data_IF_170515494660
#
_entry.id   IF_170515494660
#
_cell.length_a   1.000
_cell.length_b   1.000
_cell.length_c   1.000
_cell.angle_alpha   90.00
_cell.angle_beta   90.00
_cell.angle_gamma   90.00
#
_symmetry.space_group_name_H-M   'P 1'
#
loop_
_entity.id
_entity.type
_entity.pdbx_description
1 polymer ?
#
# COMPACT_ATOMS: atom_id res chain seq x y z
N UNK A 1 -31.77 12.52 7.10
CA UNK A 1 -32.01 11.84 5.79
C UNK A 1 -33.66 11.46 6.10
N UNK A 2 -34.10 10.78 4.78
CA UNK A 2 -35.74 10.44 4.66
C UNK A 2 -35.71 9.11 5.43
N UNK A 3 -37.00 8.61 5.91
CA UNK A 3 -36.67 7.33 6.58
C UNK A 3 -36.70 6.22 4.94
N UNK A 4 -36.52 5.43 5.42
CA UNK A 4 -36.35 4.04 4.52
C UNK A 4 -35.47 4.02 3.82
N UNK A 5 -34.48 4.80 3.60
CA UNK A 5 -33.34 4.70 3.01
C UNK A 5 -32.27 3.69 3.47
N UNK A 6 -31.80 3.43 4.84
CA UNK A 6 -31.09 2.88 5.60
C UNK A 6 -30.04 3.34 5.98
N UNK A 7 -29.87 4.65 6.00
CA UNK A 7 -28.78 5.58 6.33
C UNK A 7 -29.44 6.44 7.63
N UNK A 8 -28.16 5.98 8.11
CA UNK A 8 -28.58 6.60 9.64
C UNK A 8 -27.34 7.89 9.76
N UNK A 9 -27.59 8.80 10.87
CA UNK A 9 -27.08 10.17 11.32
C UNK A 9 -25.74 9.95 11.38
N UNK A 10 -25.06 8.87 12.11
CA UNK A 10 -23.87 8.53 12.29
C UNK A 10 -23.06 8.51 10.86
N UNK A 11 -24.04 7.27 10.58
CA UNK A 11 -23.09 7.10 9.03
C UNK A 11 -22.76 8.16 8.24
N UNK A 12 -24.21 9.27 8.28
CA UNK A 12 -23.38 10.51 7.07
C UNK A 12 -22.80 11.31 7.65
N UNK A 13 -22.28 11.49 9.11
CA UNK A 13 -21.38 12.08 10.16
C UNK A 13 -19.87 11.89 9.63
N UNK A 14 -19.58 10.16 9.43
CA UNK A 14 -18.48 9.70 8.91
C UNK A 14 -18.04 9.59 7.61
N UNK A 15 -18.91 10.22 6.48
CA UNK A 15 -19.03 9.87 5.35
C UNK A 15 -18.91 11.40 5.16
N UNK A 16 -19.01 12.40 5.87
CA UNK A 16 -18.96 13.96 5.81
C UNK A 16 -17.11 14.19 6.17
N UNK A 17 -17.04 13.47 7.06
CA UNK A 17 -15.53 14.05 8.43
C UNK A 17 -14.59 13.30 7.29
N UNK A 18 -14.92 11.64 6.80
CA UNK A 18 -13.95 11.28 5.22
C UNK A 18 -14.01 12.24 4.45
N UNK A 19 -15.19 13.17 3.83
CA UNK A 19 -14.88 13.43 2.76
C UNK A 19 -14.12 15.35 2.83
N UNK A 20 -14.07 15.46 4.03
CA UNK A 20 -13.87 16.76 5.16
C UNK A 20 -11.67 16.33 4.55
N UNK A 21 -11.81 15.31 5.34
CA UNK A 21 -10.35 14.93 5.52
C UNK A 21 -9.79 14.36 3.74
N UNK A 22 -10.17 13.71 2.90
CA UNK A 22 -9.98 13.97 1.68
C UNK A 22 -9.62 15.24 0.75
N UNK A 23 -10.74 16.61 1.31
CA UNK A 23 -10.53 17.53 0.94
C UNK A 23 -9.39 18.28 1.35
N UNK A 24 -8.97 17.89 2.44
CA UNK A 24 -7.94 18.44 3.08
C UNK A 24 -6.43 17.67 1.95
N UNK A 25 -6.27 16.40 2.50
CA UNK A 25 -5.60 16.36 1.66
C UNK A 25 -4.81 16.48 0.24
N UNK A 26 -5.87 16.60 -0.53
CA UNK A 26 -5.86 17.26 -1.85
C UNK A 26 -5.54 18.76 -1.84
N UNK A 27 -5.74 19.25 -1.26
CA UNK A 27 -5.20 20.92 -0.90
C UNK A 27 -3.73 20.98 -0.72
N UNK A 28 -2.82 19.59 0.10
CA UNK A 28 -1.53 19.72 0.08
C UNK A 28 -0.67 18.44 -1.58
N UNK A 29 -1.92 17.96 -1.68
CA UNK A 29 -1.31 17.08 -2.59
C UNK A 29 -1.80 17.27 -4.19
N UNK A 30 -3.08 18.41 -4.22
CA UNK A 30 -2.91 18.49 -5.61
C UNK A 30 -4.17 18.10 -6.25
N UNK A 31 -4.69 18.44 -7.33
CA UNK A 31 -6.71 17.59 -7.30
C UNK A 31 -6.27 16.63 -8.34
N UNK A 32 -4.74 16.49 -8.87
CA UNK A 32 -4.87 15.59 -9.78
C UNK A 32 -4.46 14.33 -8.93
N UNK A 33 -4.93 14.15 -7.49
CA UNK A 33 -4.65 13.33 -6.49
C UNK A 33 -6.38 12.61 -6.52
N UNK A 34 -7.28 13.56 -7.16
CA UNK A 34 -8.40 12.98 -6.60
C UNK A 34 -9.01 11.76 -7.30
N UNK A 35 -8.49 11.27 -8.01
CA UNK A 35 -9.23 9.88 -8.86
C UNK A 35 -8.70 8.68 -8.48
N UNK A 36 -9.41 8.40 -7.34
CA UNK A 36 -9.20 7.18 -6.53
C UNK A 36 -9.68 6.07 -7.01
N UNK A 37 -9.35 4.73 -7.47
CA UNK A 37 -9.79 3.70 -7.85
C UNK A 37 -10.39 3.26 -7.00
N UNK A 38 -11.70 2.11 -6.82
CA UNK A 38 -12.16 1.85 -5.55
C UNK A 38 -11.15 1.20 -4.40
N UNK A 39 -10.36 0.56 -4.87
CA UNK A 39 -9.28 0.26 -3.73
C UNK A 39 -8.41 1.02 -3.02
N UNK A 40 -8.39 2.04 -4.06
CA UNK A 40 -7.09 3.06 -2.89
C UNK A 40 -8.50 3.94 -2.35
N UNK A 41 -9.50 4.20 -2.42
CA UNK A 41 -10.51 5.09 -1.64
C UNK A 41 -10.70 3.66 -0.86
N UNK A 42 -10.86 3.07 -0.27
CA UNK A 42 -11.19 1.57 0.07
C UNK A 42 -10.08 1.68 1.03
N UNK A 43 -8.68 1.74 0.97
CA UNK A 43 -7.25 1.81 1.35
C UNK A 43 -7.66 2.74 2.20
N UNK A 44 -7.59 4.36 1.67
CA UNK A 44 -7.15 5.26 2.07
C UNK A 44 -8.24 5.56 3.65
N UNK A 45 -9.86 4.91 3.57
CA UNK A 45 -10.62 4.98 4.24
C UNK A 45 -10.33 3.68 5.49
N UNK A 46 -9.64 2.98 5.23
CA UNK A 46 -9.47 1.81 6.27
C UNK A 46 -8.05 1.99 6.63
N UNK A 47 -7.19 2.88 6.93
CA UNK A 47 -6.15 3.49 7.13
C UNK A 47 -6.33 3.94 8.57
N UNK A 48 -7.38 5.00 8.34
CA UNK A 48 -8.05 5.66 10.20
C UNK A 48 -8.79 5.15 10.69
N UNK A 49 -9.37 4.17 10.47
CA UNK A 49 -10.30 3.04 11.06
C UNK A 49 -9.67 2.28 12.35
N UNK A 50 -10.80 2.04 13.63
CA UNK A 50 -10.39 0.77 14.65
C UNK A 50 -10.84 -0.69 13.69
N UNK A 51 -10.61 -1.43 14.35
CA UNK A 51 -10.35 -2.56 13.93
C UNK A 51 -11.81 -3.00 13.18
N UNK A 52 -12.76 -2.74 14.46
CA UNK A 52 -14.32 -3.10 14.37
C UNK A 52 -14.97 -2.31 13.16
N UNK A 53 -14.16 -0.67 12.81
CA UNK A 53 -15.21 0.12 11.92
C UNK A 53 -14.21 -1.08 10.38
N UNK A 54 -12.80 -1.27 10.89
CA UNK A 54 -12.76 -1.88 9.54
C UNK A 54 -13.41 -2.79 8.91
N UNK A 55 -13.72 -3.89 9.80
CA UNK A 55 -14.37 -5.32 9.67
C UNK A 55 -15.71 -4.94 8.97
N UNK A 56 -16.60 -3.58 9.61
CA UNK A 56 -17.86 -3.68 8.94
C UNK A 56 -17.62 -3.47 7.20
N UNK A 57 -16.03 -2.00 7.44
CA UNK A 57 -16.27 -1.44 6.14
C UNK A 57 -15.64 -2.48 5.24
N UNK A 58 -15.01 -3.48 5.49
CA UNK A 58 -15.00 -4.88 4.27
C UNK A 58 -15.56 -5.62 4.38
N UNK A 59 -16.84 -5.87 5.22
CA UNK A 59 -18.08 -6.64 5.11
C UNK A 59 -18.73 -6.15 4.01
N UNK A 60 -18.92 -4.39 3.93
CA UNK A 60 -19.51 -3.46 3.40
C UNK A 60 -19.22 -3.91 1.70
N UNK A 61 -17.59 -3.58 2.02
CA UNK A 61 -17.11 -3.40 0.36
C UNK A 61 -16.91 -4.93 -0.52
N UNK A 62 -17.07 -6.13 0.50
CA UNK A 62 -16.97 -7.59 0.43
C UNK A 62 -15.65 -7.84 0.01
N UNK A 63 -15.03 -7.21 0.29
CA UNK A 63 -13.39 -7.14 0.67
C UNK A 63 -13.03 -8.34 2.39
N UNK A 64 -12.40 -9.38 1.83
CA UNK A 64 -11.98 -10.08 3.41
C UNK A 64 -10.60 -8.78 4.02
N UNK A 65 -11.32 -8.94 5.41
CA UNK A 65 -10.64 -7.99 6.55
C UNK A 65 -9.18 -7.75 6.43
N UNK A 66 -8.83 -9.03 6.53
CA UNK A 66 -7.30 -9.36 6.44
C UNK A 66 -6.46 -9.00 5.05
N UNK A 67 -7.19 -8.74 4.24
CA UNK A 67 -6.55 -8.10 3.38
C UNK A 67 -6.91 -6.66 2.65
N UNK A 68 -7.88 -6.20 3.68
CA UNK A 68 -8.22 -4.58 3.91
C UNK A 68 -7.39 -3.82 4.93
N UNK A 69 -6.93 -5.08 6.24
CA UNK A 69 -6.11 -4.44 6.72
C UNK A 69 -4.30 -4.04 6.41
N UNK A 70 -4.26 -4.94 5.52
CA UNK A 70 -2.71 -5.15 4.81
C UNK A 70 -3.05 -3.64 3.72
N UNK A 71 -3.73 -3.58 3.40
CA UNK A 71 -4.62 -2.27 2.23
C UNK A 71 -4.00 -1.10 2.77
N UNK A 72 -4.91 -1.33 4.67
CA UNK A 72 -4.88 -0.16 5.09
C UNK A 72 -3.35 0.11 5.75
N UNK A 73 -2.78 -0.60 6.16
CA UNK A 73 -1.43 -0.59 6.33
C UNK A 73 0.04 -0.23 5.19
N UNK A 74 -0.07 -0.41 4.13
CA UNK A 74 0.34 -0.29 2.68
C UNK A 74 -0.47 1.33 3.00
N UNK A 75 -0.91 1.92 2.80
CA UNK A 75 -1.51 3.52 2.86
C UNK A 75 -1.14 4.30 3.61
N UNK A 76 -0.90 3.86 4.56
CA UNK A 76 -0.91 4.45 5.79
C UNK A 76 0.67 5.14 6.09
N UNK A 77 1.61 3.66 5.30
CA UNK A 77 2.85 3.56 5.30
C UNK A 77 3.49 4.69 3.79
N UNK A 78 2.54 4.32 2.90
CA UNK A 78 3.36 5.46 1.86
C UNK A 78 1.95 5.41 0.58
N UNK A 79 1.18 5.65 1.19
CA UNK A 79 -0.33 6.05 0.68
C UNK A 79 -0.21 5.25 -0.77
N UNK A 80 -0.63 5.85 -2.01
CA UNK A 80 -1.13 5.24 -3.19
C UNK A 80 0.40 4.11 -3.86
N UNK A 81 1.41 4.99 -3.77
CA UNK A 81 2.30 3.97 -3.85
C UNK A 81 2.71 2.53 -3.21
N UNK A 82 2.35 2.39 -2.15
CA UNK A 82 2.45 1.82 -1.02
C UNK A 82 1.34 0.24 -2.00
N UNK A 83 0.29 1.06 -1.84
CA UNK A 83 -0.54 -0.04 -1.98
C UNK A 83 -0.78 -0.91 -3.52
N UNK A 84 0.02 -0.01 -4.47
CA UNK A 84 0.51 -0.49 -5.46
C UNK A 84 1.61 -1.40 -5.25
N UNK A 85 2.40 -1.31 -4.79
CA UNK A 85 3.92 -2.04 -4.26
C UNK A 85 2.79 -3.33 -3.77
N UNK A 86 2.38 -3.06 -2.86
CA UNK A 86 1.46 -4.22 -2.22
C UNK A 86 0.77 -5.39 -3.39
N UNK A 87 -0.36 -4.64 -3.88
CA UNK A 87 -0.69 -5.37 -5.12
C UNK A 87 -0.32 -6.08 -6.07
N UNK A 88 -0.05 -4.94 -6.82
CA UNK A 88 0.05 -4.99 -8.42
C UNK A 88 1.65 -5.55 -8.76
N UNK A 89 1.95 -6.17 -10.01
CA UNK A 89 3.07 -6.86 -10.04
C UNK A 89 3.09 -6.38 -11.52
N UNK A 90 4.58 -6.11 -12.02
CA UNK A 90 4.83 -5.55 -13.50
C UNK A 90 6.28 -6.26 -13.98
N UNK A 91 6.37 -5.86 -15.40
CA UNK A 91 7.81 -6.17 -15.70
C UNK A 91 8.49 -4.50 -16.37
N UNK A 92 9.39 -4.64 -15.40
CA UNK A 92 10.02 -3.47 -15.58
C UNK A 92 11.19 -3.31 -16.72
N UNK A 93 11.57 -2.64 -17.70
CA UNK A 93 13.09 -2.24 -17.98
C UNK A 93 14.19 -2.85 -17.53
N UNK A 94 14.84 -3.54 -17.98
CA UNK A 94 16.45 -4.59 -17.40
C UNK A 94 17.10 -3.89 -16.03
N UNK A 95 17.59 -2.66 -16.32
CA UNK A 95 17.99 -1.84 -15.70
C UNK A 95 17.96 -1.43 -14.43
N UNK A 96 16.87 -1.20 -14.00
CA UNK A 96 16.28 -0.65 -12.36
C UNK A 96 16.23 -2.27 -11.79
N UNK A 97 15.73 -3.47 -11.92
CA UNK A 97 16.16 -4.52 -11.49
C UNK A 97 17.51 -4.87 -11.26
N UNK A 98 18.34 -5.06 -12.58
CA UNK A 98 19.55 -5.64 -12.21
C UNK A 98 20.11 -5.24 -11.56
N UNK A 99 20.31 -3.72 -11.44
CA UNK A 99 21.18 -2.80 -10.60
C UNK A 99 20.35 -3.07 -8.74
N UNK A 100 19.39 -3.83 -8.44
CA UNK A 100 19.15 -3.66 -7.48
C UNK A 100 19.76 -5.79 -7.48
N UNK A 101 19.82 -6.25 -7.92
CA UNK A 101 20.18 -7.44 -7.67
C UNK A 101 21.60 -7.50 -7.45
N UNK A 102 22.19 -6.65 -8.09
CA UNK A 102 23.68 -6.27 -7.98
C UNK A 102 23.59 -5.94 -6.23
N UNK A 103 23.21 -4.97 -5.78
CA UNK A 103 22.94 -4.87 -4.52
C UNK A 103 22.62 -5.56 -3.92
N UNK A 104 21.62 -6.62 -3.53
CA UNK A 104 21.19 -7.09 -3.13
C UNK A 104 22.69 -8.14 -1.74
N UNK A 105 22.86 -8.52 -3.79
CA UNK A 105 23.96 -10.08 -3.77
C UNK A 105 25.23 -9.48 -2.84
N UNK A 106 25.92 -8.17 -2.71
CA UNK A 106 26.43 -7.56 -2.47
C UNK A 106 26.73 -7.76 -0.57
N UNK A 107 25.11 -7.06 -0.65
CA UNK A 107 24.29 -6.70 0.89
C UNK A 107 24.85 -7.38 2.09
N UNK A 108 25.46 -8.79 2.00
CA UNK A 108 25.82 -9.33 2.74
C UNK A 108 25.19 -10.33 3.20
N UNK A 109 23.14 -10.25 2.96
CA UNK A 109 22.44 -11.23 3.15
C UNK A 109 22.04 -13.04 3.02
N UNK A 110 21.96 -13.77 3.78
CA UNK A 110 22.10 -14.89 3.37
C UNK A 110 21.00 -15.34 1.92
N UNK A 111 22.25 -16.46 1.08
CA UNK A 111 21.06 -16.98 0.19
C UNK A 111 21.54 -15.52 -1.04
N UNK A 112 21.15 -16.16 -2.31
CA UNK A 112 20.95 -15.22 -3.68
C UNK A 112 19.94 -14.63 -4.49
N UNK A 113 19.83 -13.11 -4.25
CA UNK A 113 18.55 -12.68 -4.43
C UNK A 113 17.68 -13.30 -5.96
N UNK A 114 16.59 -13.45 -5.48
CA UNK A 114 15.69 -13.93 -6.42
C UNK A 114 14.56 -13.06 -7.19
N UNK A 115 14.63 -13.19 -8.86
CA UNK A 115 14.21 -12.04 -9.08
C UNK A 115 12.77 -12.72 -9.99
N UNK A 116 11.64 -12.00 -9.76
CA UNK A 116 10.17 -11.99 -10.57
C UNK A 116 9.49 -10.60 -10.57
N UNK A 117 9.65 -10.83 -11.92
CA UNK A 117 8.67 -9.15 -12.61
C UNK A 117 9.52 -8.23 -11.94
N UNK A 118 8.91 -7.23 -10.81
CA UNK A 118 9.36 -5.81 -10.27
C UNK A 118 9.65 -6.74 -9.13
N UNK A 119 9.70 -8.25 -8.49
CA UNK A 119 10.03 -8.41 -6.96
C UNK A 119 11.28 -9.01 -6.83
N UNK A 120 12.42 -8.65 -6.03
CA UNK A 120 13.52 -8.93 -5.98
C UNK A 120 13.77 -9.60 -4.30
N UNK A 121 14.03 -10.90 -4.30
CA UNK A 121 14.17 -11.89 -2.86
C UNK A 121 15.22 -12.41 -2.21
N UNK A 122 15.81 -12.00 -0.78
CA UNK A 122 16.85 -13.17 -0.85
C UNK A 122 16.64 -12.63 1.24
N UNK A 123 16.30 -14.21 1.65
CA UNK A 123 15.90 -14.43 2.68
C UNK A 123 14.27 -14.43 3.16
N UNK A 124 14.47 -13.23 3.90
CA UNK A 124 13.36 -12.94 4.99
C UNK A 124 12.85 -11.01 4.17
N UNK A 125 13.59 -10.79 3.28
CA UNK A 125 13.63 -9.53 2.81
C UNK A 125 12.85 -8.87 1.31
N UNK A 126 12.28 -8.73 0.45
CA UNK A 126 11.57 -8.85 -0.29
C UNK A 126 11.63 -7.05 -1.17
N UNK A 127 13.07 -6.87 -2.05
CA UNK A 127 12.38 -5.23 -2.55
C UNK A 127 11.22 -4.95 -3.73
N UNK A 128 10.31 -4.25 -4.06
CA UNK A 128 9.66 -4.24 -5.13
C UNK A 128 9.82 -2.92 -5.42
N UNK A 129 9.93 -2.82 -7.26
CA UNK A 129 9.82 -1.94 -8.27
C UNK A 129 8.62 -1.20 -8.21
N UNK A 130 8.19 -0.09 -7.94
CA UNK A 130 6.73 0.74 -7.99
C UNK A 130 7.22 1.20 -9.83
N UNK A 131 6.10 1.48 -10.29
CA UNK A 131 5.88 2.10 -11.73
C UNK A 131 6.28 3.51 -11.52
N UNK A 132 5.71 4.34 -10.31
CA UNK A 132 6.55 5.60 -9.71
C UNK A 132 8.10 5.17 -9.49
N UNK A 133 8.76 4.49 -10.11
CA UNK A 133 10.40 4.95 -9.73
C UNK A 133 10.72 4.49 -8.99
N UNK A 134 10.08 4.04 -7.53
CA UNK A 134 10.42 3.73 -6.24
C UNK A 134 10.74 2.68 -5.56
N UNK A 135 11.33 2.34 -4.89
CA UNK A 135 11.10 0.93 -3.99
C UNK A 135 11.06 0.77 -2.94
N UNK A 136 10.54 -0.58 -2.93
CA UNK A 136 9.27 -0.25 -1.52
C UNK A 136 10.00 -1.68 -0.53
N UNK A 137 10.11 -1.71 0.63
CA UNK A 137 10.94 -2.72 1.47
C UNK A 137 9.85 -3.00 1.96
N UNK A 138 9.93 -4.79 2.14
CA UNK A 138 8.99 -5.74 2.40
C UNK A 138 9.61 -6.44 3.48
N UNK A 139 8.98 -6.85 4.52
CA UNK A 139 9.84 -8.24 4.80
C UNK A 139 8.03 -9.38 5.64
N UNK A 140 8.92 -10.37 5.41
CA UNK A 140 8.12 -11.72 5.67
C UNK A 140 7.57 -11.52 6.76
N UNK A 141 6.28 -11.76 6.87
CA UNK A 141 5.37 -12.10 8.25
C UNK A 141 4.47 -13.38 7.49
N UNK A 142 5.23 -13.81 8.15
CA UNK A 142 4.35 -15.75 8.36
C UNK A 142 4.41 -16.20 6.88
N UNK A 143 3.65 -16.46 6.53
CA UNK A 143 2.99 -16.53 5.13
C UNK A 143 3.32 -15.51 4.13
N UNK A 144 2.96 -14.36 4.25
CA UNK A 144 3.01 -13.03 3.33
C UNK A 144 3.97 -11.89 3.47
N UNK A 145 3.83 -10.84 2.81
CA UNK A 145 5.08 -9.71 2.70
C UNK A 145 4.00 -8.67 3.47
N UNK A 146 5.01 -7.77 4.33
CA UNK A 146 4.78 -6.90 4.91
C UNK A 146 5.13 -5.41 4.41
N UNK A 147 4.46 -4.31 4.30
CA UNK A 147 5.43 -3.24 3.48
C UNK A 147 6.00 -2.69 4.79
N UNK A 148 7.51 -2.36 4.84
CA UNK A 148 8.16 -1.78 6.15
C UNK A 148 8.85 -0.83 5.85
N UNK A 149 8.03 0.45 5.93
CA UNK A 149 9.04 1.65 5.78
C UNK A 149 8.32 2.68 4.65
N UNK A 150 8.70 3.79 4.70
CA UNK A 150 8.76 4.85 3.50
C UNK A 150 9.28 3.98 1.85
N UNK A 151 8.94 4.34 1.14
CA UNK A 151 9.57 4.17 -0.55
C UNK A 151 11.23 5.09 -0.36
N UNK A 152 11.79 3.90 -1.15
CA UNK A 152 13.14 5.21 -1.73
C UNK A 152 13.32 5.28 -2.98
N UNK A 153 14.25 6.16 -3.60
CA UNK A 153 14.79 6.39 -4.97
C UNK A 153 15.46 5.27 -5.25
N UNK A 154 16.35 4.81 -3.84
CA UNK A 154 17.50 3.97 -4.63
C UNK A 154 17.65 2.31 -3.75
N UNK A 155 17.51 1.24 -4.01
CA UNK A 155 17.17 0.20 -3.42
C UNK A 155 18.61 -0.47 -2.16
N UNK A 156 19.48 1.01 -2.18
CA UNK A 156 20.89 0.81 -0.70
C UNK A 156 19.88 0.95 -0.07
N UNK A 157 19.57 2.43 0.02
CA UNK A 157 18.78 2.89 1.40
C UNK A 157 17.25 1.54 1.98
N UNK A 158 17.36 0.73 1.44
CA UNK A 158 16.07 0.04 1.91
C UNK A 158 16.60 -1.56 2.13
N UNK A 159 18.20 -1.59 2.64
CA UNK A 159 19.07 -3.17 2.29
C UNK A 159 18.90 -3.24 3.99
N UNK A 160 19.35 -2.32 4.89
CA UNK A 160 19.49 -2.45 6.07
C UNK A 160 18.88 -1.67 7.19
#
# INVERSE_FOLDING_TARGET
>A
PPPATGWTAAALSTLAADAAALARDLLTTGPAAAELTFEEDLARRAAGRTAPELTALATAAQVPPRDLTRWAEAWREAGRGGLAALRESWQPGPGPVAEAQQILADAGLPGTPKVWRNRLTQGELQLRYGRDARWYRFVREGAEWRLDGPPSASPLDLVY
#
